data_IF_469743567659
#
_entry.id   IF_469743567659
#
_cell.length_a   1.000
_cell.length_b   1.000
_cell.length_c   1.000
_cell.angle_alpha   90.00
_cell.angle_beta   90.00
_cell.angle_gamma   90.00
#
_symmetry.space_group_name_H-M   'P 1'
#
loop_
_entity.id
_entity.type
_entity.pdbx_description
1 polymer ?
#
# COMPACT_ATOMS: atom_id res chain seq x y z
N UNK A 1 -2.63 2.72 22.83
CA UNK A 1 -2.68 1.11 22.01
C UNK A 1 -1.57 0.97 21.19
N UNK A 2 -0.91 -0.19 20.82
CA UNK A 2 0.35 -0.67 20.15
C UNK A 2 -0.38 -0.78 19.14
N UNK A 3 -0.13 -0.03 17.99
CA UNK A 3 -0.16 -0.36 16.68
C UNK A 3 0.14 -1.62 16.26
N UNK A 4 -0.11 -2.63 16.25
CA UNK A 4 1.16 -3.60 15.42
C UNK A 4 2.19 -3.39 14.41
N UNK A 5 2.94 -3.61 14.23
CA UNK A 5 4.20 -3.24 12.93
C UNK A 5 2.92 -3.74 11.83
N UNK A 6 2.94 -2.82 11.21
CA UNK A 6 2.56 -2.77 9.34
C UNK A 6 3.18 -3.51 8.85
N UNK A 7 2.94 -4.26 7.98
CA UNK A 7 4.22 -4.50 6.21
C UNK A 7 3.78 -4.51 5.47
N UNK A 8 4.35 -3.29 4.18
CA UNK A 8 4.47 -3.44 2.82
C UNK A 8 4.47 -4.39 1.85
N UNK A 9 3.44 -4.86 1.04
CA UNK A 9 3.69 -6.02 0.41
C UNK A 9 3.26 -5.49 -1.17
N UNK A 10 3.58 -6.27 -2.14
CA UNK A 10 2.93 -6.13 -2.88
C UNK A 10 1.72 -7.93 -3.27
N UNK A 11 0.67 -7.21 -3.88
CA UNK A 11 -0.32 -7.72 -4.29
C UNK A 11 0.04 -9.21 -5.34
N UNK A 12 -0.46 -10.20 -5.76
CA UNK A 12 -0.07 -10.94 -7.02
C UNK A 12 -0.86 -9.91 -7.88
N UNK A 13 -1.67 -8.89 -8.23
CA UNK A 13 -2.34 -8.18 -8.96
C UNK A 13 -1.32 -6.75 -9.31
N UNK A 14 -0.05 -6.88 -8.29
CA UNK A 14 1.08 -5.43 -8.46
C UNK A 14 0.98 -4.44 -7.76
N UNK A 15 -0.26 -4.75 -6.79
CA UNK A 15 -0.62 -3.15 -5.86
C UNK A 15 0.00 -3.05 -4.46
N UNK A 16 -0.03 -2.02 -3.81
CA UNK A 16 0.73 -1.83 -2.34
C UNK A 16 -0.24 -2.05 -1.55
N UNK A 17 -0.27 -3.13 -0.61
CA UNK A 17 -0.81 -3.53 0.88
C UNK A 17 -0.10 -3.66 1.61
N UNK A 18 -0.63 -3.49 2.79
CA UNK A 18 -0.54 -3.24 4.31
C UNK A 18 -1.10 -4.64 5.40
N UNK A 19 -0.06 -5.19 5.65
CA UNK A 19 -0.81 -6.34 6.87
C UNK A 19 0.14 -6.78 7.90
N UNK A 20 0.01 -7.44 8.94
CA UNK A 20 0.89 -7.96 9.66
C UNK A 20 1.95 -8.97 8.77
N UNK A 21 2.91 -9.38 9.48
CA UNK A 21 3.80 -9.65 8.87
C UNK A 21 3.77 -11.14 8.64
N UNK A 22 2.99 -12.36 9.15
CA UNK A 22 2.49 -13.53 8.59
C UNK A 22 1.87 -13.28 7.30
N UNK A 23 1.12 -12.03 6.72
CA UNK A 23 0.19 -11.96 5.68
C UNK A 23 1.01 -11.92 4.86
N UNK A 24 2.05 -10.58 5.19
CA UNK A 24 2.85 -10.20 4.11
C UNK A 24 3.76 -11.10 3.53
N UNK A 25 4.50 -11.92 4.51
CA UNK A 25 5.29 -13.12 3.83
C UNK A 25 4.40 -14.53 3.01
N UNK A 26 3.41 -14.44 2.60
CA UNK A 26 2.89 -14.68 2.05
C UNK A 26 2.77 -14.44 0.66
N UNK A 27 2.43 -13.24 0.39
CA UNK A 27 3.53 -12.98 -1.02
C UNK A 27 4.67 -12.40 -1.35
N UNK A 28 5.60 -12.67 -0.22
CA UNK A 28 7.38 -12.78 -0.78
C UNK A 28 8.05 -11.82 -0.36
N UNK A 29 8.55 -10.50 -1.29
CA UNK A 29 9.03 -9.86 -0.59
C UNK A 29 8.31 -8.60 0.82
N UNK A 30 8.57 -8.19 1.32
CA UNK A 30 7.56 -7.41 2.13
C UNK A 30 8.69 -6.50 2.89
N UNK A 31 8.68 -5.53 3.61
CA UNK A 31 8.91 -4.19 4.13
C UNK A 31 7.78 -3.81 5.12
N UNK A 32 8.76 -3.13 6.36
CA UNK A 32 7.98 -3.15 7.68
C UNK A 32 7.86 -1.53 7.31
N UNK A 33 6.88 -1.11 7.84
CA UNK A 33 6.36 0.67 8.07
C UNK A 33 5.66 0.78 8.77
N UNK A 34 5.63 2.50 8.99
CA UNK A 34 4.71 3.24 10.07
C UNK A 34 3.49 3.47 9.62
N UNK A 35 3.21 3.27 8.16
CA UNK A 35 1.79 3.75 8.02
C UNK A 35 1.04 2.76 8.37
N UNK A 36 -0.21 3.41 8.43
CA UNK A 36 -1.45 2.52 8.77
C UNK A 36 -2.31 2.35 7.91
N UNK A 37 -3.28 0.68 7.74
CA UNK A 37 -3.96 1.26 6.83
C UNK A 37 -5.60 0.92 6.72
N UNK A 38 -6.45 0.78 6.27
CA UNK A 38 -7.98 0.96 5.55
C UNK A 38 -7.88 -0.37 6.17
N UNK A 39 -9.56 -0.60 6.13
CA UNK A 39 -10.11 -1.64 6.33
C UNK A 39 -9.91 -2.67 5.73
N UNK A 40 -9.67 -2.06 4.08
CA UNK A 40 -9.10 -2.83 2.92
C UNK A 40 -7.72 -3.15 2.96
N UNK A 41 -7.25 -2.70 3.48
CA UNK A 41 -5.66 -2.93 3.65
C UNK A 41 -4.40 -2.22 3.10
N UNK A 42 -5.42 -0.86 2.71
CA UNK A 42 -4.54 -0.09 1.40
C UNK A 42 -4.05 0.79 2.83
N UNK A 43 -2.47 1.64 2.08
CA UNK A 43 -2.14 2.35 2.83
C UNK A 43 -2.79 3.65 2.62
N UNK A 44 -2.92 4.07 4.13
CA UNK A 44 -3.70 5.62 4.50
C UNK A 44 -2.81 6.46 4.52
N UNK A 45 -2.89 7.58 3.80
CA UNK A 45 -2.37 8.99 3.73
C UNK A 45 -2.88 10.04 3.52
N UNK A 46 -2.57 11.14 4.71
CA UNK A 46 -3.59 12.03 5.04
C UNK A 46 -5.20 11.65 5.28
N UNK A 47 -5.24 10.37 5.86
CA UNK A 47 -6.56 9.88 6.53
C UNK A 47 -7.28 9.20 5.20
N UNK A 48 -6.64 9.09 3.82
CA UNK A 48 -7.81 8.59 3.10
C UNK A 48 -6.92 7.29 2.60
N UNK A 49 -7.25 5.97 1.95
CA UNK A 49 -7.01 4.92 1.41
C UNK A 49 -6.50 5.11 0.72
N UNK A 50 -5.45 4.56 0.19
CA UNK A 50 -4.97 4.71 -1.50
C UNK A 50 -4.62 3.93 -2.31
N UNK A 51 -5.01 3.39 -3.26
CA UNK A 51 -4.39 2.06 -4.00
C UNK A 51 -3.35 2.92 -4.80
N UNK A 52 -2.33 1.65 -4.66
CA UNK A 52 -1.08 2.30 -5.68
C UNK A 52 -0.38 1.31 -6.70
N UNK A 53 -0.54 1.49 -7.44
CA UNK A 53 -0.12 0.68 -8.59
C UNK A 53 1.53 1.19 -8.75
N UNK A 54 2.44 0.27 -8.36
CA UNK A 54 4.26 0.67 -9.12
C UNK A 54 4.41 0.81 -9.88
N UNK A 55 4.05 -0.59 -10.54
CA UNK A 55 4.44 -0.48 -11.97
C UNK A 55 3.88 0.47 -12.94
N UNK A 56 2.30 1.34 -12.66
CA UNK A 56 1.63 2.34 -13.72
C UNK A 56 2.54 3.80 -12.94
N UNK A 57 3.31 3.47 -11.87
CA UNK A 57 3.26 4.98 -11.09
C UNK A 57 1.96 5.62 -10.52
N UNK A 58 1.01 5.11 -10.54
CA UNK A 58 -0.35 5.69 -10.19
C UNK A 58 -1.24 4.97 -8.97
N UNK A 59 -1.31 6.26 -8.23
CA UNK A 59 -2.57 6.52 -7.11
C UNK A 59 -4.10 6.57 -7.44
N UNK A 60 -4.76 6.19 -6.67
CA UNK A 60 -6.28 6.02 -6.50
C UNK A 60 -6.38 6.37 -4.73
N UNK A 61 -7.82 7.63 -4.64
CA UNK A 61 -8.09 7.05 -3.57
C UNK A 61 -9.94 7.37 -3.57
N UNK A 62 -10.50 7.06 -2.98
CA UNK A 62 -12.19 6.66 -2.85
C UNK A 62 -12.28 5.16 -3.92
N UNK A 63 -11.59 4.59 -4.35
CA UNK A 63 -11.45 3.41 -5.24
C UNK A 63 -10.21 2.94 -5.78
N UNK A 64 -10.40 2.46 -7.01
CA UNK A 64 -9.32 2.10 -7.74
C UNK A 64 -9.23 3.02 -8.96
N UNK A 65 -8.52 2.42 -9.64
CA UNK A 65 -7.96 2.56 -11.67
C UNK A 65 -9.68 2.23 -12.54
N UNK A 66 -10.63 2.01 -12.04
CA UNK A 66 -12.14 1.97 -12.62
C UNK A 66 -12.86 3.15 -12.01
N UNK A 67 -13.17 3.21 -10.97
CA UNK A 67 -13.62 4.00 -10.27
C UNK A 67 -13.06 5.35 -9.39
N UNK A 68 -12.01 5.02 -9.11
CA UNK A 68 -11.54 6.32 -7.40
C UNK A 68 -10.75 7.35 -8.54
N UNK A 69 -10.72 8.42 -7.18
CA UNK A 69 -10.02 9.59 -8.37
C UNK A 69 -8.68 9.31 -7.89
N UNK A 70 -7.91 9.38 -9.22
CA UNK A 70 -6.38 10.01 -10.03
C UNK A 70 -5.85 10.74 -8.56
N UNK A 71 -5.01 10.31 -8.11
CA UNK A 71 -4.06 11.08 -7.44
C UNK A 71 -2.41 11.53 -7.73
N UNK A 72 -1.91 12.59 -6.98
CA UNK A 72 -0.11 12.60 -7.37
C UNK A 72 0.07 11.40 -6.36
N UNK A 73 1.74 10.41 -6.96
CA UNK A 73 1.36 9.47 -6.08
C UNK A 73 2.90 10.11 -4.92
N UNK A 74 2.25 9.64 -3.57
CA UNK A 74 2.65 10.20 -2.56
C UNK A 74 4.33 9.56 -2.31
N UNK A 75 5.18 9.97 -2.55
CA UNK A 75 6.62 9.87 -1.83
C UNK A 75 6.94 8.44 -1.77
N UNK A 76 6.47 8.50 0.00
CA UNK A 76 6.61 7.47 0.98
C UNK A 76 6.25 6.41 0.28
N UNK A 77 4.88 6.13 -1.15
CA UNK A 77 4.67 4.79 -1.53
C UNK A 77 5.50 4.38 -2.60
N UNK A 78 5.96 5.30 -3.19
CA UNK A 78 7.00 5.44 -4.32
C UNK A 78 8.23 4.26 -3.21
N UNK A 79 8.98 5.10 -2.27
CA UNK A 79 10.07 4.65 -1.15
C UNK A 79 9.96 2.74 -0.99
N UNK A 80 8.61 3.05 -0.31
CA UNK A 80 8.23 1.32 -0.28
C UNK A 80 8.34 0.29 -1.60
N UNK A 81 7.29 0.97 -2.61
CA UNK A 81 7.45 0.25 -3.94
C UNK A 81 8.72 0.02 -4.27
N UNK A 82 9.68 0.94 -4.47
CA UNK A 82 11.07 0.64 -4.80
C UNK A 82 11.57 -0.21 -3.55
N UNK A 83 11.62 -0.53 -2.61
CA UNK A 83 11.84 -1.75 -1.84
C UNK A 83 11.50 -3.18 -1.89
N UNK A 84 9.97 -2.80 -2.61
CA UNK A 84 9.38 -4.26 -2.68
C UNK A 84 9.47 -4.64 -4.58
N UNK A 85 9.69 -4.03 -5.41
CA UNK A 85 10.18 -4.47 -7.06
C UNK A 85 11.56 -5.35 -7.02
#
# INVERSE_FOLDING_TARGET
MSTQPRFAFLSSDGILHLHDEEHAAQHGKHVQTSLTDDESGYPVIEGEGVVYYPREDKSYIKGNKGDGKLIPTPPVLKQLAAELL
#
